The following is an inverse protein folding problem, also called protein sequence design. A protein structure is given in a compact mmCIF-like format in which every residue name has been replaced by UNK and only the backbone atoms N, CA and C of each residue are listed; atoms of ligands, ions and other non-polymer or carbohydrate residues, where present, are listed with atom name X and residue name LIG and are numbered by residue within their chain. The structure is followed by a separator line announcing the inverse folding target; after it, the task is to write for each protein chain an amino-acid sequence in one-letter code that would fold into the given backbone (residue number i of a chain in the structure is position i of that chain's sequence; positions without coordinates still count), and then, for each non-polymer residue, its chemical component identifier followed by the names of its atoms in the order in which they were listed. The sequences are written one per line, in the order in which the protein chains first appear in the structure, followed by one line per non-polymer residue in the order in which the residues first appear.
data_IF_366154872939
#
_entry.id   IF_366154872939
#
_cell.length_a   1.000
_cell.length_b   1.000
_cell.length_c   1.000
_cell.angle_alpha   90.00
_cell.angle_beta   90.00
_cell.angle_gamma   90.00
#
_symmetry.space_group_name_H-M   'P 1'
#
loop_
_entity.id
_entity.type
_entity.pdbx_description
1 polymer ?
#
# COMPACT_ATOMS: atom_id res chain seq x y z
N UNK A 1 -36.45 -74.28 -6.18
CA UNK A 1 -37.13 -75.14 -5.17
C UNK A 1 -36.24 -75.03 -4.33
N UNK A 2 -35.62 -74.56 -2.98
CA UNK A 2 -35.12 -74.77 -1.64
C UNK A 2 -35.50 -73.02 -0.98
N UNK A 3 -36.78 -73.52 -0.33
CA UNK A 3 -37.67 -72.12 0.72
C UNK A 3 -36.91 -73.04 1.87
N UNK A 4 -36.43 -72.06 2.83
CA UNK A 4 -36.59 -72.11 4.35
C UNK A 4 -35.78 -71.60 5.03
N UNK A 5 -36.39 -70.68 5.95
CA UNK A 5 -36.35 -70.46 7.51
C UNK A 5 -37.72 -69.24 7.58
N UNK A 6 -38.54 -69.81 8.64
CA UNK A 6 -38.93 -68.85 9.09
C UNK A 6 -38.26 -68.69 10.50
N UNK A 7 -38.35 -67.59 11.22
CA UNK A 7 -39.31 -67.84 12.70
C UNK A 7 -38.86 -66.51 13.12
N UNK A 8 -39.62 -65.25 13.95
CA UNK A 8 -40.64 -64.99 15.18
C UNK A 8 -39.40 -64.24 15.58
N UNK A 9 -40.10 -63.29 15.82
CA UNK A 9 -40.54 -61.91 17.15
C UNK A 9 -39.02 -61.39 18.02
N UNK A 10 -38.65 -60.40 17.98
CA UNK A 10 -38.79 -59.28 18.80
C UNK A 10 -39.11 -58.06 18.01
N UNK A 11 -40.01 -57.41 18.60
CA UNK A 11 -40.51 -55.86 18.46
C UNK A 11 -39.93 -55.50 19.49
N UNK A 12 -38.74 -55.39 20.13
CA UNK A 12 -38.57 -54.47 21.14
C UNK A 12 -38.44 -53.04 21.19
N UNK A 13 -39.54 -52.71 21.60
CA UNK A 13 -39.97 -51.12 21.64
C UNK A 13 -38.62 -50.79 22.93
N UNK A 14 -38.03 -49.93 22.03
CA UNK A 14 -36.80 -48.95 22.23
C UNK A 14 -37.63 -48.07 23.23
N UNK A 15 -38.15 -48.30 24.66
CA UNK A 15 -38.63 -47.86 25.64
C UNK A 15 -38.00 -45.98 25.36
N UNK A 16 -39.34 -45.06 24.88
CA UNK A 16 -39.23 -43.34 24.58
C UNK A 16 -38.26 -42.42 25.78
N UNK A 17 -37.43 -42.95 26.40
CA UNK A 17 -36.80 -42.50 28.14
C UNK A 17 -35.64 -42.67 27.86
N UNK A 18 -35.02 -42.53 27.04
CA UNK A 18 -33.16 -42.53 27.15
C UNK A 18 -33.33 -41.32 25.64
N UNK A 19 -34.50 -40.27 25.51
CA UNK A 19 -34.36 -39.09 24.85
C UNK A 19 -34.69 -37.90 25.54
N UNK A 20 -34.11 -38.03 26.41
CA UNK A 20 -34.27 -36.79 27.30
C UNK A 20 -33.20 -36.19 27.84
N UNK A 21 -31.80 -35.33 27.51
CA UNK A 21 -31.46 -34.58 27.68
C UNK A 21 -31.61 -34.38 29.00
N UNK A 22 -31.24 -34.35 30.02
CA UNK A 22 -31.68 -33.63 30.92
C UNK A 22 -31.24 -32.30 31.24
N UNK A 23 -32.78 -31.88 31.37
CA UNK A 23 -32.97 -30.09 31.61
C UNK A 23 -32.77 -30.18 32.82
N UNK A 24 -31.46 -29.61 33.06
CA UNK A 24 -31.47 -29.41 34.27
C UNK A 24 -31.60 -28.05 35.12
N UNK A 25 -32.77 -28.37 35.69
CA UNK A 25 -33.78 -27.47 36.52
C UNK A 25 -32.59 -27.04 37.15
N UNK A 26 -32.93 -25.55 37.28
CA UNK A 26 -32.30 -24.68 38.42
C UNK A 26 -30.74 -24.81 39.10
N UNK A 27 -30.01 -25.21 38.25
CA UNK A 27 -29.10 -24.15 38.39
C UNK A 27 -29.40 -22.53 37.72
N UNK A 28 -29.09 -21.29 38.75
CA UNK A 28 -28.86 -19.77 38.48
C UNK A 28 -27.98 -20.05 37.69
N UNK A 29 -27.46 -20.44 36.32
CA UNK A 29 -26.20 -19.96 35.68
C UNK A 29 -26.45 -18.44 35.74
N UNK A 30 -26.20 -17.77 36.77
CA UNK A 30 -25.81 -16.71 36.55
C UNK A 30 -25.09 -15.79 35.31
N UNK A 31 -25.40 -15.67 34.33
CA UNK A 31 -24.56 -14.81 33.08
C UNK A 31 -24.49 -13.35 33.43
N UNK A 32 -23.37 -13.74 34.25
CA UNK A 32 -22.12 -12.48 34.78
C UNK A 32 -21.64 -12.03 33.07
N UNK A 33 -21.75 -12.18 32.36
CA UNK A 33 -21.17 -11.84 31.05
C UNK A 33 -22.27 -10.51 30.40
N UNK A 34 -23.83 -11.35 30.63
CA UNK A 34 -24.51 -10.41 30.47
C UNK A 34 -24.71 -8.95 31.20
N UNK A 35 -24.13 -8.71 32.17
CA UNK A 35 -23.82 -7.53 32.93
C UNK A 35 -22.93 -6.58 32.96
N UNK A 36 -21.84 -7.25 31.87
CA UNK A 36 -21.05 -6.41 31.38
C UNK A 36 -21.53 -5.40 30.92
N UNK A 37 -20.98 -3.74 30.84
CA UNK A 37 -21.47 -3.21 29.77
C UNK A 37 -20.96 -3.06 28.07
N UNK A 38 -21.40 -2.76 26.88
CA UNK A 38 -20.97 -2.60 25.80
C UNK A 38 -19.37 -2.77 26.08
N UNK A 39 -19.16 -1.31 26.30
CA UNK A 39 -17.69 -0.60 26.93
C UNK A 39 -16.32 -2.24 27.10
N UNK A 40 -16.75 -2.91 28.20
CA UNK A 40 -16.05 -3.24 28.63
C UNK A 40 -15.76 -4.82 27.68
N UNK A 41 -17.02 -5.00 26.95
CA UNK A 41 -17.16 -6.03 26.26
C UNK A 41 -15.91 -5.90 24.45
N UNK A 42 -16.13 -4.71 24.25
CA UNK A 42 -15.30 -3.88 23.33
C UNK A 42 -13.75 -4.55 23.39
N UNK A 43 -13.63 -3.82 25.33
CA UNK A 43 -12.33 -4.04 25.38
C UNK A 43 -11.53 -5.49 25.48
N UNK A 44 -12.78 -6.32 25.51
CA UNK A 44 -12.52 -7.73 25.52
C UNK A 44 -11.97 -8.14 23.83
N UNK A 45 -13.31 -8.13 23.02
CA UNK A 45 -13.22 -8.22 21.92
C UNK A 45 -12.26 -7.70 20.77
N UNK A 46 -11.29 -6.41 21.39
CA UNK A 46 -10.06 -6.14 20.80
C UNK A 46 -9.23 -6.99 20.99
N UNK A 47 -9.04 -7.70 21.65
CA UNK A 47 -8.21 -8.99 22.01
C UNK A 47 -8.33 -10.03 21.19
N UNK A 48 -9.40 -9.87 20.69
CA UNK A 48 -9.78 -10.99 19.61
C UNK A 48 -9.22 -10.84 18.03
N UNK A 49 -8.65 -12.40 17.79
CA UNK A 49 -8.29 -12.37 15.94
C UNK A 49 -9.86 -11.97 15.62
N UNK A 50 -9.40 -11.46 14.36
CA UNK A 50 -10.79 -11.11 13.39
C UNK A 50 -11.88 -12.02 13.27
N UNK A 51 -10.87 -13.54 12.72
CA UNK A 51 -11.63 -14.74 12.92
C UNK A 51 -12.42 -15.21 13.50
N UNK A 52 -11.75 -14.82 14.98
CA UNK A 52 -12.43 -15.22 16.58
C UNK A 52 -13.86 -14.33 16.62
N UNK A 53 -13.22 -13.19 16.26
CA UNK A 53 -14.32 -11.87 16.40
C UNK A 53 -15.75 -12.54 15.61
N UNK A 54 -15.57 -12.33 13.93
CA UNK A 54 -16.52 -13.05 13.14
C UNK A 54 -17.42 -14.51 13.58
N UNK A 55 -16.81 -15.33 14.79
CA UNK A 55 -17.20 -16.16 15.51
C UNK A 55 -18.18 -15.81 16.35
N UNK A 56 -18.20 -14.55 17.06
CA UNK A 56 -18.35 -14.27 18.22
C UNK A 56 -19.64 -12.82 18.17
N UNK A 57 -19.94 -12.84 16.62
CA UNK A 57 -21.34 -12.43 15.92
C UNK A 57 -22.66 -13.33 15.74
N UNK A 58 -22.07 -14.32 15.94
CA UNK A 58 -22.83 -15.53 15.83
C UNK A 58 -23.34 -16.26 17.72
N UNK A 59 -22.85 -15.74 18.50
CA UNK A 59 -23.46 -15.94 19.88
C UNK A 59 -24.70 -15.28 20.31
N UNK A 60 -24.87 -13.92 20.04
CA UNK A 60 -26.21 -12.82 20.24
C UNK A 60 -26.29 -12.24 19.78
N UNK A 61 -27.41 -11.33 19.07
CA UNK A 61 -28.01 -10.16 18.67
C UNK A 61 -27.02 -8.98 19.32
N UNK A 62 -26.85 -8.80 20.59
CA UNK A 62 -25.70 -8.21 21.13
C UNK A 62 -24.39 -8.26 20.52
N UNK A 63 -24.02 -9.55 20.59
CA UNK A 63 -22.64 -9.31 20.23
C UNK A 63 -22.47 -9.64 18.71
N UNK A 64 -23.49 -10.00 17.58
CA UNK A 64 -23.88 -9.41 16.41
C UNK A 64 -23.48 -7.89 16.45
N UNK A 65 -23.98 -7.01 17.16
CA UNK A 65 -23.94 -5.45 16.97
C UNK A 65 -22.92 -5.29 17.52
N UNK A 66 -22.18 -5.94 18.52
CA UNK A 66 -20.94 -5.11 18.88
C UNK A 66 -19.73 -5.66 18.34
N UNK A 67 -19.51 -7.14 17.46
CA UNK A 67 -18.24 -7.40 16.45
C UNK A 67 -18.47 -5.91 15.32
N UNK A 68 -19.63 -5.08 14.83
CA UNK A 68 -19.62 -4.32 13.80
C UNK A 68 -19.07 -3.39 14.43
N UNK A 69 -18.44 -2.57 15.59
CA UNK A 69 -18.17 -1.20 16.29
C UNK A 69 -17.03 -1.36 15.73
N UNK A 70 -16.77 -0.03 14.58
CA UNK A 70 -15.73 0.15 14.20
C UNK A 70 -14.16 0.74 14.80
N UNK A 71 -14.55 0.32 16.04
CA UNK A 71 -13.12 0.78 16.93
C UNK A 71 -12.57 -1.19 16.88
N UNK A 72 -13.06 -2.01 16.30
CA UNK A 72 -12.88 -3.48 16.50
C UNK A 72 -11.69 -3.19 14.53
N UNK A 73 -12.37 -3.00 14.09
CA UNK A 73 -11.77 -2.92 12.64
C UNK A 73 -11.23 -1.95 11.79
N UNK A 74 -10.37 -0.88 13.07
CA UNK A 74 -9.67 0.34 12.23
C UNK A 74 -8.37 -0.30 11.55
N UNK A 75 -7.79 -1.48 11.71
CA UNK A 75 -6.52 -2.11 11.31
C UNK A 75 -7.15 -3.28 10.94
N UNK A 76 -6.56 -3.92 9.30
CA UNK A 76 -6.64 -4.80 8.82
C UNK A 76 -5.28 -5.38 7.67
N UNK A 77 -4.64 -6.69 8.33
CA UNK A 77 -4.09 -7.30 7.57
C UNK A 77 -3.86 -8.09 6.74
N UNK A 78 -4.60 -8.39 5.38
CA UNK A 78 -5.08 -9.24 4.79
C UNK A 78 -4.59 -10.09 3.44
N UNK A 79 -2.88 -9.31 3.81
CA UNK A 79 -2.09 -9.51 2.73
C UNK A 79 -1.63 -11.36 2.31
N UNK A 80 -1.63 -11.45 0.75
CA UNK A 80 -1.86 -12.77 0.41
C UNK A 80 -3.14 -13.42 0.39
N UNK A 81 -4.08 -13.09 0.81
CA UNK A 81 -5.58 -13.80 0.47
C UNK A 81 -6.01 -13.26 -1.10
N UNK A 82 -7.31 -13.87 -1.05
CA UNK A 82 -7.79 -14.36 -2.65
C UNK A 82 -9.44 -13.91 -1.80
N UNK A 83 -9.76 -13.07 -2.54
CA UNK A 83 -11.22 -12.17 -1.97
C UNK A 83 -12.31 -12.74 -3.09
N UNK A 84 -13.58 -13.03 -3.05
CA UNK A 84 -14.92 -13.32 -3.77
C UNK A 84 -15.41 -11.80 -3.98
N UNK A 85 -16.03 -11.56 -5.18
CA UNK A 85 -16.93 -10.38 -4.97
C UNK A 85 -17.37 -10.05 -3.67
N UNK A 86 -17.83 -8.46 -4.31
CA UNK A 86 -18.01 -7.47 -2.99
C UNK A 86 -17.39 -7.64 -1.52
N UNK A 87 -16.60 -8.83 -1.35
CA UNK A 87 -15.92 -9.23 -0.13
C UNK A 87 -15.18 -7.79 0.64
N UNK A 88 -13.84 -6.76 -0.21
CA UNK A 88 -13.64 -6.15 -0.08
C UNK A 88 -14.42 -4.87 0.12
N UNK A 89 -15.63 -4.51 0.04
CA UNK A 89 -16.49 -3.73 0.04
C UNK A 89 -17.18 -3.60 1.49
N UNK A 90 -17.54 -4.58 1.68
CA UNK A 90 -17.68 -5.31 2.88
C UNK A 90 -16.63 -5.04 4.07
N UNK A 91 -15.96 -5.44 3.55
CA UNK A 91 -14.77 -4.81 4.19
C UNK A 91 -14.26 -3.48 5.00
N UNK A 92 -14.00 -2.72 3.81
CA UNK A 92 -13.72 -0.98 4.13
C UNK A 92 -15.27 -0.31 4.80
N UNK A 93 -16.31 -0.91 4.34
CA UNK A 93 -17.80 -0.20 5.28
C UNK A 93 -17.19 -0.66 6.89
N UNK A 94 -16.77 -1.13 7.62
CA UNK A 94 -16.23 -1.51 8.92
C UNK A 94 -15.49 -0.40 9.59
N UNK A 95 -15.57 0.36 8.81
CA UNK A 95 -14.57 1.39 9.55
C UNK A 95 -13.09 1.17 9.76
N UNK A 96 -12.56 0.84 8.53
CA UNK A 96 -11.09 0.38 8.35
C UNK A 96 -10.46 1.59 7.92
N UNK A 97 -9.08 2.31 8.68
CA UNK A 97 -8.55 3.05 8.87
C UNK A 97 -6.84 2.87 8.09
N UNK A 98 -6.34 1.84 8.08
CA UNK A 98 -5.25 1.06 7.94
C UNK A 98 -5.56 -0.47 7.29
N UNK A 99 -5.23 -0.48 5.96
CA UNK A 99 -5.75 -1.50 5.05
C UNK A 99 -4.36 -2.23 4.65
N UNK A 100 -3.93 -3.41 4.98
CA UNK A 100 -3.08 -3.54 3.90
C UNK A 100 -3.62 -5.32 2.75
N UNK A 101 -3.57 -5.26 2.04
CA UNK A 101 -3.98 -5.83 1.27
C UNK A 101 -3.00 -6.16 -0.01
N UNK A 102 -1.73 -6.01 0.45
CA UNK A 102 -0.44 -6.39 -0.64
C UNK A 102 -0.45 -8.13 -1.21
N UNK A 103 -0.63 -8.47 -2.49
CA UNK A 103 -0.20 -9.82 -2.90
C UNK A 103 -1.65 -10.54 -2.75
N UNK A 104 -2.60 -9.58 -2.73
CA UNK A 104 -3.89 -10.53 -2.93
C UNK A 104 -4.86 -10.80 -4.04
N UNK A 105 -5.70 -11.41 -4.34
CA UNK A 105 -6.55 -11.59 -5.55
C UNK A 105 -7.94 -10.81 -5.29
N UNK A 106 -8.45 -9.87 -5.87
CA UNK A 106 -9.41 -8.99 -5.45
C UNK A 106 -10.36 -9.77 -6.83
N UNK A 107 -11.55 -10.25 -6.46
CA UNK A 107 -12.63 -10.47 -7.73
C UNK A 107 -13.78 -9.43 -7.79
N UNK A 108 -13.88 -8.81 -9.17
CA UNK A 108 -14.91 -7.75 -9.23
C UNK A 108 -16.45 -8.60 -8.78
N UNK A 109 -17.47 -8.03 -9.12
CA UNK A 109 -17.31 -6.21 -8.56
C UNK A 109 -16.96 -5.98 -6.98
N UNK A 110 -16.73 -4.80 -6.57
CA UNK A 110 -16.21 -4.43 -5.35
C UNK A 110 -17.27 -4.41 -4.44
N UNK A 111 -18.36 -3.95 -4.81
CA UNK A 111 -19.06 -3.55 -3.68
C UNK A 111 -20.84 -4.52 -4.88
N UNK A 112 -21.64 -4.60 -4.05
CA UNK A 112 -22.91 -5.14 -4.48
C UNK A 112 -23.57 -3.91 -5.33
N UNK A 113 -24.54 -4.61 -6.16
CA UNK A 113 -24.78 -4.25 -7.09
C UNK A 113 -26.01 -2.78 -6.54
N UNK A 114 -26.51 -2.61 -5.81
CA UNK A 114 -27.20 -1.65 -5.19
C UNK A 114 -26.50 -1.11 -4.01
N UNK A 115 -25.40 -1.29 -3.94
CA UNK A 115 -24.58 -0.81 -2.83
C UNK A 115 -24.99 0.47 -2.55
N UNK A 116 -24.54 1.25 -3.76
CA UNK A 116 -24.63 2.75 -4.07
C UNK A 116 -25.77 3.17 -3.98
N UNK A 117 -26.96 2.30 -4.09
CA UNK A 117 -28.28 3.26 -4.00
C UNK A 117 -28.98 2.90 -2.62
N UNK A 118 -28.13 1.99 -1.45
CA UNK A 118 -28.74 2.03 -0.12
C UNK A 118 -27.52 2.73 0.55
N UNK A 119 -26.34 3.25 0.01
CA UNK A 119 -25.48 4.33 0.79
C UNK A 119 -24.83 5.25 -0.10
N UNK A 120 -25.79 5.82 -1.09
CA UNK A 120 -25.06 7.64 -1.66
C UNK A 120 -23.86 7.94 -0.95
N UNK A 121 -24.20 7.87 -0.08
CA UNK A 121 -23.20 9.39 0.71
C UNK A 121 -21.72 8.18 1.24
N UNK A 122 -21.87 6.90 1.33
CA UNK A 122 -20.82 6.45 1.95
C UNK A 122 -19.16 6.78 1.21
N UNK A 123 -18.79 7.33 2.15
CA UNK A 123 -17.39 7.64 2.67
C UNK A 123 -16.16 6.76 3.34
N UNK A 124 -15.16 6.13 2.85
CA UNK A 124 -14.38 5.20 3.84
C UNK A 124 -13.33 6.05 4.76
N UNK A 125 -13.28 5.45 5.57
CA UNK A 125 -12.39 5.69 6.80
C UNK A 125 -11.17 5.37 6.46
N UNK A 126 -10.28 5.26 5.35
CA UNK A 126 -9.29 4.64 4.83
C UNK A 126 -8.41 5.69 4.48
N UNK A 127 -7.29 5.57 5.13
CA UNK A 127 -6.34 6.80 5.36
C UNK A 127 -5.26 5.92 4.84
N UNK A 128 -4.66 4.42 4.75
CA UNK A 128 -3.31 3.76 4.39
C UNK A 128 -3.74 2.20 3.87
N UNK A 129 -3.71 2.79 2.85
CA UNK A 129 -4.16 1.68 1.37
C UNK A 129 -2.20 0.71 1.09
N UNK A 130 -2.40 -0.11 1.00
CA UNK A 130 -1.48 -1.06 0.33
C UNK A 130 -1.80 -2.10 -0.08
N UNK A 131 -2.00 -2.37 -1.64
CA UNK A 131 -2.52 -2.83 -2.66
C UNK A 131 -0.80 -3.16 -3.72
N UNK A 132 -0.25 -3.23 -3.17
CA UNK A 132 1.21 -3.52 -3.71
C UNK A 132 1.20 -5.25 -4.42
N UNK A 133 1.00 -5.31 -5.60
CA UNK A 133 1.64 -6.50 -6.47
C UNK A 133 0.22 -7.74 -6.34
N UNK A 134 -1.09 -6.43 -6.05
CA UNK A 134 -2.59 -7.57 -6.06
C UNK A 134 -2.98 -7.24 -7.45
N UNK A 135 -3.96 -8.55 -7.51
CA UNK A 135 -5.09 -8.63 -8.72
C UNK A 135 -5.82 -8.01 -8.48
N UNK A 136 -6.34 -7.09 -9.40
CA UNK A 136 -7.96 -6.10 -9.05
C UNK A 136 -7.73 -5.60 -10.75
N UNK A 137 -8.94 -5.52 -10.75
CA UNK A 137 -9.28 -4.50 -12.35
C UNK A 137 -9.20 -3.12 -12.02
N UNK A 138 -8.88 -2.65 -13.45
CA UNK A 138 -8.66 -1.02 -13.16
C UNK A 138 -10.43 -0.50 -12.82
N UNK A 139 -11.22 -1.04 -13.48
CA UNK A 139 -12.88 -0.73 -13.32
C UNK A 139 -12.79 -0.88 -11.51
N UNK A 140 -12.31 -2.10 -10.90
CA UNK A 140 -12.78 -2.64 -9.40
C UNK A 140 -11.88 -1.98 -8.63
N UNK A 141 -10.61 -1.30 -9.16
CA UNK A 141 -9.80 -0.46 -8.46
C UNK A 141 -10.41 1.29 -8.59
N UNK A 142 -11.48 1.75 -9.28
CA UNK A 142 -11.58 2.55 -9.98
C UNK A 142 -13.23 3.07 -8.85
N UNK A 143 -13.59 1.56 -8.61
CA UNK A 143 -14.96 1.91 -7.53
C UNK A 143 -14.27 1.88 -6.26
N UNK A 144 -12.97 1.02 -5.93
CA UNK A 144 -12.73 1.28 -4.72
C UNK A 144 -12.38 2.59 -4.42
N UNK A 145 -11.52 3.27 -4.97
CA UNK A 145 -10.80 4.51 -4.67
C UNK A 145 -11.90 5.33 -4.81
N UNK A 146 -12.86 5.75 -5.46
CA UNK A 146 -14.31 6.29 -5.18
C UNK A 146 -15.08 6.71 -4.18
N UNK A 147 -14.80 5.28 -3.16
CA UNK A 147 -15.42 5.48 -2.05
C UNK A 147 -13.84 6.82 -0.73
N UNK A 148 -12.78 6.75 -1.47
CA UNK A 148 -11.47 6.89 -0.22
C UNK A 148 -11.66 8.22 -0.87
N UNK A 149 -11.45 9.11 0.42
CA UNK A 149 -11.77 10.81 0.35
C UNK A 149 -10.41 11.23 1.19
N UNK A 150 -10.23 10.39 2.10
CA UNK A 150 -9.40 10.56 3.37
C UNK A 150 -7.69 9.82 3.10
N UNK A 151 -7.26 9.51 1.97
CA UNK A 151 -6.20 8.80 1.61
C UNK A 151 -4.46 9.47 1.94
N UNK A 152 -3.73 9.54 3.01
CA UNK A 152 -2.49 9.86 2.78
C UNK A 152 -1.53 9.16 2.55
N UNK A 153 -1.86 7.80 2.65
CA UNK A 153 -0.59 6.54 1.82
C UNK A 153 -1.26 5.28 1.14
N UNK A 154 -0.76 5.56 -0.08
CA UNK A 154 -1.65 4.38 -0.90
C UNK A 154 -0.17 4.28 -1.85
N UNK A 155 -0.60 2.64 -1.56
CA UNK A 155 1.21 2.13 -2.67
C UNK A 155 0.01 0.90 -3.72
N UNK A 156 0.21 1.14 -5.08
CA UNK A 156 -0.47 0.82 -6.27
C UNK A 156 0.83 -0.25 -6.84
N UNK A 157 1.44 -0.47 -6.01
CA UNK A 157 3.08 -1.25 -7.43
C UNK A 157 2.62 -2.24 -8.03
N UNK A 158 3.00 -2.37 -8.91
CA UNK A 158 2.68 -3.40 -9.74
C UNK A 158 1.01 -3.52 -9.98
N UNK A 159 0.42 -2.49 -10.17
CA UNK A 159 -0.79 -2.48 -10.76
C UNK A 159 -1.33 -2.22 -12.15
N UNK A 160 -2.51 -2.45 -12.66
CA UNK A 160 -2.67 -1.73 -14.03
C UNK A 160 -3.49 -0.69 -13.76
N UNK A 161 -3.42 0.60 -14.22
CA UNK A 161 -4.20 1.49 -14.26
C UNK A 161 -4.58 2.08 -15.48
N UNK A 162 -5.58 3.05 -15.27
CA UNK A 162 -6.26 4.03 -16.37
C UNK A 162 -6.70 5.43 -16.00
N UNK A 163 -7.13 6.16 -17.01
CA UNK A 163 -6.83 7.67 -16.05
C UNK A 163 -8.20 7.79 -15.40
N UNK A 164 -9.43 6.90 -15.14
CA UNK A 164 -10.31 7.07 -14.19
C UNK A 164 -9.87 6.89 -12.40
N UNK A 165 -8.54 6.12 -12.64
CA UNK A 165 -7.98 5.69 -11.40
C UNK A 165 -7.14 6.49 -11.12
N UNK A 166 -6.78 7.40 -12.25
CA UNK A 166 -5.81 8.38 -11.13
C UNK A 166 -6.72 9.91 -11.42
N UNK A 167 -7.47 9.77 -11.97
CA UNK A 167 -8.96 11.20 -11.60
C UNK A 167 -9.15 10.54 -10.04
N UNK A 168 -9.49 9.17 -9.81
CA UNK A 168 -9.88 9.02 -8.61
C UNK A 168 -8.94 9.02 -7.12
N UNK A 169 -7.36 8.55 -7.18
CA UNK A 169 -6.24 8.84 -6.81
C UNK A 169 -6.23 10.74 -5.95
N UNK A 170 -6.10 11.49 -7.36
CA UNK A 170 -6.52 12.86 -7.46
C UNK A 170 -7.71 13.63 -6.42
N UNK A 171 -8.79 12.59 -5.92
CA UNK A 171 -9.66 13.49 -5.71
C UNK A 171 -8.93 13.16 -4.03
N UNK A 172 -7.61 12.31 -3.33
CA UNK A 172 -7.27 12.43 -1.96
C UNK A 172 -6.46 13.87 -1.93
N UNK A 173 -6.90 14.97 -1.78
CA UNK A 173 -5.69 15.95 -1.68
C UNK A 173 -4.98 16.17 -0.65
N UNK A 174 -5.01 15.11 0.96
CA UNK A 174 -4.02 14.97 1.92
C UNK A 174 -3.28 13.88 1.65
N UNK A 175 -3.06 13.30 0.35
CA UNK A 175 -2.49 12.29 0.11
C UNK A 175 -0.52 12.92 0.32
N UNK A 176 0.08 12.49 1.20
CA UNK A 176 1.27 12.63 1.39
C UNK A 176 2.43 11.42 0.71
N UNK A 177 1.88 10.46 0.39
CA UNK A 177 2.64 9.17 -0.17
C UNK A 177 2.27 8.37 -1.33
N UNK A 178 2.74 8.28 -2.55
CA UNK A 178 1.94 7.49 -3.25
C UNK A 178 2.89 7.30 -3.88
N UNK A 179 2.84 5.66 -4.04
CA UNK A 179 3.67 4.52 -5.10
C UNK A 179 3.43 3.80 -6.04
N UNK A 180 3.62 4.05 -7.07
CA UNK A 180 2.83 3.81 -8.34
C UNK A 180 4.33 2.85 -9.10
N UNK A 181 5.02 2.46 -8.28
CA UNK A 181 6.71 1.87 -9.22
C UNK A 181 5.62 0.48 -9.90
N UNK A 182 6.58 0.44 -10.87
CA UNK A 182 6.06 -0.83 -12.04
C UNK A 182 4.40 -0.75 -12.08
N UNK A 183 3.72 -0.05 -12.00
CA UNK A 183 2.80 0.30 -12.11
C UNK A 183 2.46 0.20 -14.06
N UNK A 184 1.73 0.19 -14.68
CA UNK A 184 1.15 0.58 -16.34
C UNK A 184 -0.23 0.91 -16.50
N UNK A 185 -0.21 1.62 -17.37
CA UNK A 185 -1.28 2.53 -17.75
C UNK A 185 -1.37 4.03 -17.25
N UNK A 186 0.35 4.42 -16.75
CA UNK A 186 -0.26 5.55 -16.27
C UNK A 186 0.44 6.74 -17.51
N UNK A 187 -1.21 7.34 -17.77
CA UNK A 187 -0.44 8.24 -19.35
C UNK A 187 -0.53 9.45 -18.72
N UNK A 188 -0.10 10.48 -20.13
CA UNK A 188 0.19 11.98 -19.25
C UNK A 188 -1.25 13.00 -18.92
N UNK A 189 -2.07 12.21 -19.18
CA UNK A 189 -3.23 12.53 -18.87
C UNK A 189 -3.74 12.48 -17.48
N UNK A 190 -3.25 11.00 -16.80
CA UNK A 190 -3.84 10.46 -15.88
C UNK A 190 -2.98 11.18 -14.79
N UNK A 191 -1.57 10.97 -14.83
CA UNK A 191 -0.45 11.58 -14.41
C UNK A 191 -0.66 13.31 -14.06
N UNK A 192 -1.10 14.14 -14.61
CA UNK A 192 -1.46 15.33 -14.98
C UNK A 192 -2.95 15.35 -13.95
N UNK A 193 -3.72 14.67 -14.08
CA UNK A 193 -4.23 14.66 -12.71
C UNK A 193 -4.48 14.47 -11.48
N UNK A 194 -3.10 13.35 -11.35
CA UNK A 194 -2.29 13.19 -9.90
C UNK A 194 -1.99 14.34 -9.93
N UNK A 195 -1.16 14.89 -10.51
CA UNK A 195 -0.25 16.18 -9.83
C UNK A 195 -0.78 17.49 -9.84
N UNK A 196 -1.90 17.55 -10.39
CA UNK A 196 -2.57 19.01 -10.26
C UNK A 196 -3.56 19.62 -9.13
N UNK A 197 -3.96 18.07 -8.14
CA UNK A 197 -4.77 18.03 -6.75
C UNK A 197 -4.20 17.93 -5.36
N UNK A 198 -2.69 17.13 -5.42
CA UNK A 198 -2.13 16.49 -4.74
C UNK A 198 -0.63 17.63 -4.09
N UNK A 199 -0.72 18.42 -3.79
CA UNK A 199 -0.16 19.56 -2.97
C UNK A 199 0.02 19.25 -1.80
N UNK A 200 -0.37 18.38 -1.30
CA UNK A 200 0.54 17.60 0.44
C UNK A 200 1.25 16.70 -0.19
N UNK A 201 1.60 16.09 -1.49
CA UNK A 201 2.09 15.20 -1.96
C UNK A 201 4.00 15.16 -1.69
N UNK A 202 4.69 14.44 -0.46
CA UNK A 202 6.09 14.74 0.10
C UNK A 202 6.87 13.23 -0.82
N UNK A 203 6.26 12.30 -1.18
CA UNK A 203 7.06 11.60 -1.41
C UNK A 203 6.06 10.48 -2.73
N UNK A 204 6.83 10.20 -3.72
CA UNK A 204 6.25 10.16 -5.03
C UNK A 204 7.23 8.95 -5.04
N UNK A 205 6.94 7.96 -5.62
CA UNK A 205 7.63 6.63 -6.28
C UNK A 205 7.08 6.32 -7.29
N UNK A 206 7.71 6.58 -8.72
CA UNK A 206 7.10 6.29 -10.02
C UNK A 206 7.94 5.06 -10.79
N UNK A 207 8.59 4.80 -10.42
CA UNK A 207 9.67 4.05 -11.44
C UNK A 207 9.62 2.98 -11.57
N UNK A 208 9.89 2.38 -12.65
CA UNK A 208 9.83 1.23 -13.74
C UNK A 208 8.27 1.33 -14.35
N UNK A 209 7.63 2.55 -14.75
CA UNK A 209 6.20 3.10 -15.11
C UNK A 209 6.32 3.02 -16.79
N UNK A 210 7.77 3.26 -17.66
CA UNK A 210 7.92 3.39 -18.99
C UNK A 210 6.95 4.41 -19.34
N UNK A 211 7.23 5.63 -18.60
CA UNK A 211 6.91 6.98 -18.71
C UNK A 211 7.40 6.89 -20.30
N UNK A 212 6.33 7.71 -21.14
CA UNK A 212 6.58 8.48 -21.81
C UNK A 212 7.17 9.96 -22.21
N UNK A 213 7.67 10.72 -22.62
CA UNK A 213 8.45 11.79 -22.94
C UNK A 213 8.04 12.65 -22.12
N UNK A 214 6.64 13.08 -22.83
CA UNK A 214 5.45 14.05 -22.71
C UNK A 214 5.13 13.61 -20.86
N UNK A 215 4.91 13.16 -21.14
CA UNK A 215 4.74 12.46 -19.13
C UNK A 215 5.82 12.72 -18.03
N UNK A 216 7.15 12.45 -18.35
CA UNK A 216 8.26 13.02 -17.59
C UNK A 216 8.34 14.68 -18.04
N UNK A 217 8.18 15.34 -18.84
CA UNK A 217 8.15 16.39 -19.14
C UNK A 217 6.49 16.91 -17.73
N UNK A 218 5.85 16.75 -17.90
CA UNK A 218 4.49 17.02 -17.43
C UNK A 218 4.98 17.14 -15.42
N UNK A 219 5.57 15.85 -15.30
CA UNK A 219 5.83 15.30 -14.06
C UNK A 219 6.98 16.40 -13.30
N UNK A 220 7.84 16.39 -14.33
CA UNK A 220 8.80 17.55 -13.40
C UNK A 220 8.34 19.17 -13.60
N UNK A 221 6.90 19.40 -14.12
CA UNK A 221 6.91 20.90 -14.49
C UNK A 221 5.66 20.88 -13.37
N UNK A 222 4.74 19.72 -12.79
CA UNK A 222 3.56 19.72 -12.46
C UNK A 222 3.49 19.34 -10.90
N UNK A 223 4.96 18.38 -10.86
CA UNK A 223 4.89 18.12 -9.10
C UNK A 223 4.87 18.86 -8.18
N UNK A 224 4.54 18.92 -7.03
CA UNK A 224 4.57 19.62 -5.90
C UNK A 224 6.09 19.95 -5.88
N UNK A 225 5.99 21.28 -5.33
CA UNK A 225 7.44 22.12 -4.92
C UNK A 225 7.54 21.07 -3.19
N UNK A 226 6.28 21.02 -2.72
CA UNK A 226 6.76 20.01 -1.01
C UNK A 226 7.20 18.90 -1.25
N UNK A 227 7.73 18.44 -2.24
CA UNK A 227 8.08 16.80 -2.63
C UNK A 227 9.59 16.97 -1.71
N UNK A 228 9.32 16.24 -0.89
CA UNK A 228 10.77 15.63 -0.46
C UNK A 228 11.72 14.44 -1.07
N UNK A 229 10.62 13.34 -1.29
CA UNK A 229 11.55 12.28 -1.85
C UNK A 229 10.58 11.76 -3.59
N UNK A 230 11.38 11.49 -4.23
CA UNK A 230 11.30 11.38 -5.58
C UNK A 230 11.92 9.92 -6.07
N UNK A 231 11.13 9.08 -6.61
CA UNK A 231 12.13 8.22 -7.16
C UNK A 231 11.44 8.21 -8.99
N UNK A 232 12.29 8.06 -9.77
CA UNK A 232 12.47 8.54 -10.88
C UNK A 232 13.02 7.28 -12.08
N UNK A 233 13.70 6.54 -11.41
CA UNK A 233 14.44 4.53 -11.92
C UNK A 233 13.71 4.44 -13.25
N UNK A 234 14.19 3.99 -13.88
CA UNK A 234 14.10 3.30 -15.09
C UNK A 234 13.31 3.99 -16.10
N UNK A 235 13.52 5.69 -16.34
CA UNK A 235 13.12 6.68 -17.15
C UNK A 235 14.17 6.16 -17.81
N UNK A 236 14.38 5.16 -18.56
CA UNK A 236 15.52 4.76 -19.47
C UNK A 236 16.04 5.63 -20.60
N UNK A 237 14.63 6.07 -21.47
CA UNK A 237 14.87 6.63 -23.09
C UNK A 237 14.13 8.22 -22.31
N UNK A 238 13.68 8.55 -21.86
CA UNK A 238 13.01 9.94 -21.33
C UNK A 238 13.36 10.93 -20.35
N UNK A 239 13.94 10.74 -19.12
CA UNK A 239 14.49 11.26 -18.29
C UNK A 239 15.81 12.15 -18.74
N UNK A 240 16.01 13.06 -18.81
CA UNK A 240 17.14 13.95 -19.49
C UNK A 240 17.94 14.86 -18.19
N UNK A 241 18.98 15.61 -18.26
CA UNK A 241 19.45 16.58 -17.66
C UNK A 241 18.36 17.84 -17.21
N UNK A 242 17.83 18.08 -18.58
CA UNK A 242 17.17 19.32 -18.72
C UNK A 242 16.36 18.71 -17.47
N UNK A 243 15.54 17.86 -17.73
CA UNK A 243 14.73 17.70 -16.62
C UNK A 243 14.83 17.60 -14.97
N UNK A 244 15.79 17.04 -14.89
CA UNK A 244 16.50 17.29 -13.50
C UNK A 244 16.86 19.14 -12.94
N UNK A 245 16.90 19.67 -14.41
CA UNK A 245 17.26 20.90 -13.98
C UNK A 245 15.80 21.85 -13.57
N UNK A 246 15.09 21.29 -13.90
CA UNK A 246 13.34 21.95 -13.66
C UNK A 246 13.18 21.42 -12.27
N UNK A 247 13.36 20.10 -11.89
CA UNK A 247 12.91 19.50 -10.49
C UNK A 247 13.61 20.59 -9.75
N UNK A 248 15.41 20.60 -9.85
CA UNK A 248 16.35 21.70 -8.92
C UNK A 248 15.46 23.25 -8.53
N UNK A 249 15.28 23.71 -9.50
CA UNK A 249 14.65 25.22 -9.74
C UNK A 249 13.28 25.17 -8.96
N UNK A 250 12.33 23.81 -9.65
CA UNK A 250 10.88 23.83 -8.51
C UNK A 250 10.67 23.08 -7.33
N UNK A 251 11.61 22.59 -6.99
CA UNK A 251 11.62 21.54 -5.87
C UNK A 251 12.71 21.59 -5.28
N UNK A 252 13.39 22.37 -4.38
CA UNK A 252 14.40 22.80 -3.77
C UNK A 252 15.02 22.31 -2.67
N UNK A 253 13.60 21.27 -1.93
CA UNK A 253 13.44 20.95 -0.99
C UNK A 253 13.82 19.19 -0.76
N UNK A 254 14.00 18.91 -1.85
CA UNK A 254 13.91 17.28 -2.28
C UNK A 254 15.60 16.85 -1.58
N UNK A 255 14.85 15.92 -0.36
CA UNK A 255 16.26 14.99 0.45
C UNK A 255 16.40 13.76 -0.39
N UNK A 256 15.88 13.44 -1.10
CA UNK A 256 15.60 11.78 -1.73
C UNK A 256 15.50 11.79 -3.31
N UNK A 257 16.66 11.56 -3.93
CA UNK A 257 16.20 11.64 -5.20
C UNK A 257 17.32 10.02 -5.82
N UNK A 258 16.42 9.59 -6.66
CA UNK A 258 16.45 8.25 -7.37
C UNK A 258 16.32 8.78 -8.63
N UNK A 259 17.62 8.26 -9.58
CA UNK A 259 17.47 8.44 -10.47
C UNK A 259 18.28 7.21 -11.77
N UNK A 260 18.01 6.55 -11.03
CA UNK A 260 18.96 5.28 -11.65
C UNK A 260 18.37 4.50 -12.66
N UNK A 261 19.19 3.84 -13.59
CA UNK A 261 19.08 3.61 -14.93
C UNK A 261 17.83 4.49 -16.07
N UNK A 262 18.84 6.18 -15.54
CA UNK A 262 18.32 6.80 -16.51
C UNK A 262 19.29 7.05 -17.45
N UNK A 263 19.27 6.61 -18.34
CA UNK A 263 20.09 6.42 -19.80
C UNK A 263 20.50 7.56 -20.77
N UNK A 264 20.21 8.58 -20.88
CA UNK A 264 19.90 9.92 -21.49
C UNK A 264 20.38 10.81 -20.10
N UNK A 265 20.76 10.62 -19.13
CA UNK A 265 21.48 11.59 -17.98
C UNK A 265 22.85 11.48 -18.34
N UNK A 266 23.63 12.77 -18.34
CA UNK A 266 25.09 12.61 -19.02
C UNK A 266 25.73 13.42 -17.72
N UNK A 267 27.01 13.77 -18.02
CA UNK A 267 28.20 14.32 -16.80
C UNK A 267 27.66 15.57 -16.60
N UNK A 268 26.68 16.43 -17.28
CA UNK A 268 26.25 17.74 -16.61
C UNK A 268 24.95 17.50 -15.87
N UNK A 269 24.70 16.61 -15.41
CA UNK A 269 23.52 16.07 -14.36
C UNK A 269 24.20 16.72 -13.26
N UNK A 270 25.31 15.76 -12.87
CA UNK A 270 25.52 16.27 -11.51
C UNK A 270 26.26 17.66 -11.45
N UNK A 271 26.84 18.59 -12.53
CA UNK A 271 26.55 20.27 -12.24
C UNK A 271 25.49 20.16 -11.74
N UNK A 272 24.39 19.99 -12.38
CA UNK A 272 22.92 20.23 -12.06
C UNK A 272 22.71 19.69 -10.50
N UNK A 273 22.88 18.80 -10.22
CA UNK A 273 22.46 18.42 -9.17
C UNK A 273 23.02 18.46 -7.68
N UNK A 274 24.39 19.36 -7.90
CA UNK A 274 25.36 19.74 -6.86
C UNK A 274 24.14 21.23 -6.27
N UNK A 275 23.10 21.78 -7.12
CA UNK A 275 22.39 23.11 -6.88
C UNK A 275 21.54 22.67 -5.91
N UNK A 276 20.85 21.64 -5.82
CA UNK A 276 20.43 20.87 -4.67
C UNK A 276 20.65 21.23 -3.25
N UNK A 277 19.80 21.95 -2.32
CA UNK A 277 20.53 22.42 -0.80
C UNK A 277 20.32 22.04 0.07
N UNK A 278 19.60 20.68 -0.02
CA UNK A 278 18.82 20.02 1.04
C UNK A 278 19.12 18.44 0.59
N UNK A 279 19.54 18.33 -0.63
CA UNK A 279 19.68 16.68 -0.61
C UNK A 279 20.48 15.59 0.19
N UNK A 280 20.15 14.86 0.73
CA UNK A 280 20.45 13.60 1.76
C UNK A 280 21.07 12.61 1.00
N UNK A 281 20.31 11.60 0.10
CA UNK A 281 20.39 10.73 -1.00
C UNK A 281 20.10 10.95 -2.12
N UNK A 282 21.30 10.83 -2.78
CA UNK A 282 21.21 10.61 -4.38
C UNK A 282 21.51 8.77 -4.69
N UNK A 283 20.65 8.47 -5.83
CA UNK A 283 21.22 6.87 -6.85
C UNK A 283 21.35 7.44 -8.23
N UNK A 284 22.35 7.25 -8.58
CA UNK A 284 22.14 7.21 -10.45
C UNK A 284 22.96 6.34 -10.57
N UNK A 285 22.90 4.90 -9.70
CA UNK A 285 22.95 4.14 -10.54
C UNK A 285 22.42 3.27 -11.85
N UNK A 286 23.72 2.62 -12.46
CA UNK A 286 23.11 2.41 -13.54
C UNK A 286 23.12 3.71 -14.94
N UNK A 287 23.87 4.67 -14.44
CA UNK A 287 23.85 6.06 -15.19
C UNK A 287 25.00 6.05 -16.35
N UNK A 288 25.06 4.69 -17.61
CA UNK A 288 26.49 4.66 -18.16
C UNK A 288 27.04 5.85 -18.67
N UNK A 289 26.67 6.76 -18.61
CA UNK A 289 26.99 8.29 -19.44
C UNK A 289 27.88 9.48 -18.75
N UNK A 290 27.78 8.98 -17.46
CA UNK A 290 28.18 9.70 -16.33
C UNK A 290 30.05 9.35 -16.09
N UNK A 291 30.45 9.54 -16.58
CA UNK A 291 32.05 9.50 -16.23
C UNK A 291 32.58 9.48 -14.55
N UNK A 292 33.52 8.64 -13.77
CA UNK A 292 33.96 8.42 -13.05
C UNK A 292 34.57 9.93 -12.29
N UNK A 293 35.03 10.95 -12.86
CA UNK A 293 35.35 12.00 -12.40
C UNK A 293 34.34 12.97 -12.15
N UNK A 294 33.30 12.71 -12.65
CA UNK A 294 32.15 13.75 -12.11
C UNK A 294 31.56 13.62 -10.54
N UNK A 295 31.74 12.30 -10.37
CA UNK A 295 31.02 12.09 -8.91
C UNK A 295 31.91 12.85 -7.97
N UNK A 296 33.14 13.60 -8.31
CA UNK A 296 34.00 13.87 -7.32
C UNK A 296 33.56 15.56 -7.03
N UNK A 297 32.73 15.77 -8.16
CA UNK A 297 32.05 17.25 -7.51
C UNK A 297 31.29 17.04 -6.33
N UNK A 298 30.50 15.98 -6.44
CA UNK A 298 29.83 16.11 -4.70
C UNK A 298 30.52 16.16 -3.39
N UNK A 299 31.90 16.37 -3.35
CA UNK A 299 32.67 16.61 -2.26
C UNK A 299 32.15 17.93 -2.14
N UNK A 300 31.41 18.97 -3.11
CA UNK A 300 30.86 20.35 -2.68
C UNK A 300 29.83 20.56 -1.99
N UNK A 301 28.67 19.46 -2.21
CA UNK A 301 27.80 18.99 -1.31
C UNK A 301 27.62 18.63 0.12
N UNK A 302 27.59 19.62 0.92
CA UNK A 302 27.31 19.42 2.61
C UNK A 302 26.25 18.60 3.02
N UNK A 303 25.15 18.90 2.14
CA UNK A 303 23.65 18.01 2.83
C UNK A 303 23.65 16.56 2.34
N UNK A 304 24.94 15.77 1.00
CA UNK A 304 25.33 14.54 0.97
C UNK A 304 25.22 13.50 1.79
N UNK A 305 24.53 12.79 2.10
CA UNK A 305 25.31 11.94 3.25
C UNK A 305 25.52 10.72 2.40
N UNK A 306 24.51 10.16 1.44
CA UNK A 306 24.35 8.35 0.88
C UNK A 306 24.46 9.08 -1.24
N UNK A 307 25.51 7.92 -1.52
CA UNK A 307 25.56 7.81 -2.83
C UNK A 307 25.33 6.87 -3.57
N UNK A 308 24.26 6.65 -4.31
CA UNK A 308 24.61 4.96 -4.96
C UNK A 308 24.81 4.76 -6.04
N UNK A 309 25.72 4.19 -7.06
CA UNK A 309 26.48 4.50 -8.14
C UNK A 309 26.68 3.02 -8.35
N UNK A 310 25.57 2.22 -8.09
CA UNK A 310 25.99 0.51 -8.24
C UNK A 310 25.94 0.46 -9.60
N UNK A 311 26.80 -0.77 -10.47
CA UNK A 311 26.99 -1.20 -11.85
C UNK A 311 27.72 -0.21 -13.04
N UNK A 312 27.95 1.03 -12.41
CA UNK A 312 28.48 2.02 -13.00
C UNK A 312 30.35 1.92 -13.42
N UNK A 313 30.85 1.68 -11.88
CA UNK A 313 33.04 1.89 -12.22
C UNK A 313 33.50 0.68 -12.07
N UNK A 314 34.59 0.27 -12.11
CA UNK A 314 35.25 -0.72 -12.00
C UNK A 314 35.63 -0.49 -10.44
N UNK A 315 36.25 -1.82 -9.91
CA UNK A 315 36.41 -1.59 -7.95
C UNK A 315 37.36 -0.47 -7.99
N UNK A 316 38.77 -0.07 -9.03
CA UNK A 316 39.32 0.51 -8.86
C UNK A 316 38.91 2.44 -8.98
N UNK A 317 37.91 2.51 -9.87
CA UNK A 317 37.72 3.95 -10.13
C UNK A 317 36.56 3.90 -9.06
N UNK A 318 35.64 3.29 -8.30
CA UNK A 318 35.17 3.26 -7.37
C UNK A 318 35.96 3.63 -5.85
N UNK A 319 37.28 3.04 -5.76
CA UNK A 319 37.57 3.09 -5.06
C UNK A 319 38.21 4.80 -4.78
N UNK A 320 38.25 4.85 -5.61
CA UNK A 320 38.78 6.64 -5.66
C UNK A 320 37.77 7.23 -5.83
N UNK A 321 36.74 7.04 -5.96
CA UNK A 321 35.70 8.06 -5.50
C UNK A 321 35.24 8.31 -4.09
N UNK A 322 35.12 7.53 -3.81
CA UNK A 322 35.13 6.91 -1.85
C UNK A 322 36.37 7.98 -1.57
N UNK A 323 37.39 7.63 -1.57
CA UNK A 323 38.39 8.23 -1.46
C UNK A 323 38.40 9.84 -1.15
N UNK A 324 37.92 10.38 -2.51
CA UNK A 324 37.42 11.72 -2.93
C UNK A 324 36.48 11.80 -1.88
N UNK A 325 35.59 11.38 -1.97
CA UNK A 325 34.03 11.77 -1.02
C UNK A 325 34.24 10.91 0.41
N UNK A 326 35.06 11.23 1.17
CA UNK A 326 35.30 10.23 2.59
C UNK A 326 33.59 10.60 3.83
N UNK A 327 32.92 11.54 3.59
CA UNK A 327 32.06 11.64 4.40
C UNK A 327 30.33 11.29 3.52
N UNK A 328 30.43 11.17 2.64
CA UNK A 328 29.42 10.48 1.99
C UNK A 328 29.32 8.70 1.86
N UNK A 329 28.30 7.98 2.09
CA UNK A 329 27.85 6.15 2.53
C UNK A 329 27.87 6.69 0.60
N UNK A 330 28.73 5.65 -0.07
CA UNK A 330 28.81 5.06 -0.87
C UNK A 330 28.28 3.80 -1.00
N UNK A 331 27.16 3.87 -1.87
CA UNK A 331 26.99 2.23 -2.07
C UNK A 331 26.70 0.83 -1.01
N UNK A 332 25.70 2.18 -0.46
CA UNK A 332 24.97 1.14 0.63
C UNK A 332 23.47 1.27 0.56
N UNK A 333 22.77 1.38 -0.14
CA UNK A 333 21.02 0.82 0.03
C UNK A 333 20.55 0.51 -1.76
N UNK A 334 21.10 -0.80 -2.16
CA UNK A 334 20.51 -1.72 -3.58
C UNK A 334 19.16 -1.33 -3.79
N UNK A 335 18.30 -1.12 -2.70
CA UNK A 335 16.95 -0.52 -2.86
C UNK A 335 16.18 0.61 -2.48
N UNK A 336 15.42 1.60 -3.08
CA UNK A 336 14.82 2.11 -2.79
C UNK A 336 13.75 2.24 -1.95
N UNK A 337 14.09 2.96 -0.76
CA UNK A 337 12.60 3.05 0.32
C UNK A 337 11.47 3.94 0.27
N UNK A 338 11.75 5.55 -1.37
CA UNK A 338 10.80 5.70 -1.30
C UNK A 338 9.26 5.53 -1.81
N UNK A 339 8.42 6.28 -0.69
CA UNK A 339 7.40 5.61 -0.70
C UNK A 339 6.77 4.20 -0.04
N UNK A 340 7.53 3.46 -0.34
CA UNK A 340 7.57 1.64 -0.14
C UNK A 340 6.85 1.82 1.51
N UNK A 341 5.51 0.88 1.63
CA UNK A 341 4.57 0.45 2.47
C UNK A 341 5.67 -0.25 3.57
N UNK A 342 6.22 -1.32 2.87
CA UNK A 342 6.94 -2.23 3.90
C UNK A 342 8.53 -1.86 3.27
N UNK A 343 9.12 -1.25 4.64
CA UNK A 343 10.80 -1.30 4.72
C UNK A 343 11.38 -2.22 5.37
N UNK A 344 12.74 -2.95 5.63
CA UNK A 344 13.30 -3.67 6.09
C UNK A 344 12.54 -5.10 6.78
N UNK A 345 12.63 -5.57 7.66
CA UNK A 345 12.43 -6.97 8.28
C UNK A 345 11.21 -6.73 8.55
N UNK A 346 10.60 -5.81 8.88
CA UNK A 346 8.85 -5.34 9.53
C UNK A 346 7.91 -5.81 9.03
N UNK A 347 7.37 -6.90 8.51
CA UNK A 347 6.46 -7.55 7.99
C UNK A 347 4.89 -7.57 8.14
N UNK A 348 4.92 -7.00 9.27
CA UNK A 348 3.42 -6.36 10.27
C UNK A 348 3.02 -4.99 9.99
N UNK A 349 4.03 -4.06 9.45
CA UNK A 349 3.43 -2.67 9.77
C UNK A 349 3.22 -1.92 7.80
N UNK A 350 2.95 -1.17 8.03
CA UNK A 350 2.88 -0.48 6.37
C UNK A 350 3.12 1.38 6.96
N UNK A 351 4.09 1.96 6.48
CA UNK A 351 4.48 3.00 6.84
C UNK A 351 5.13 3.13 8.27
N UNK A 352 5.28 2.32 8.82
CA UNK A 352 5.20 2.79 10.12
C UNK A 352 4.30 2.20 10.99
N UNK A 353 3.53 2.28 10.17
CA UNK A 353 2.14 2.09 11.44
C UNK A 353 1.55 0.47 10.99
N UNK A 354 1.38 -0.41 12.70
CA UNK A 354 0.45 -1.68 12.73
C UNK A 354 -0.65 -1.85 12.12
N UNK A 355 -0.69 -2.77 10.93
CA UNK A 355 -2.01 -3.38 10.50
C UNK A 355 -2.58 -4.43 11.35
N UNK A 356 -2.04 -4.72 12.55
CA UNK A 356 -2.57 -6.14 13.12
C UNK A 356 -2.48 -5.15 14.52
N UNK A 357 -3.74 -5.41 15.76
CA UNK A 357 -3.85 -4.84 16.98
C UNK A 357 -2.52 -5.89 17.97
#
# INVERSE_FOLDING_TARGET
MHTVKSMKSAYQMISDEDFYLYKNKDSFTFDYFSKLSDEIILQVFKWLPKKTLMKCSLVSTRFLRLTQDETLWARMDLAGKSFKAEAIGRIITRGVIILRLAQTKIIDPIFEADFFIRNELFESKLQYLDLSMSSITPTGLQQLLKTCRQLRKLSLEHIQLNDGVCEEIAQNTDLEVLNLTLCSGVSARGLRSILHNLDRLQSLNISWTNLETDSVAILVEKISPNILRLNLAGCRKTLTDDHISTLVERCPNIRELDASDCNLLTVEVVKIIIRFKNLEYLSLSRCYSISAYAFMDFQNMPSLSFLDIFGMLTDGQLKVVMNSLPNIGINKFINSAVARPTVGTRRTSIWGLRTRD
#
